data_IF_081380873107
#
_entry.id   IF_081380873107
#
_cell.length_a   1.000
_cell.length_b   1.000
_cell.length_c   1.000
_cell.angle_alpha   90.00
_cell.angle_beta   90.00
_cell.angle_gamma   90.00
#
_symmetry.space_group_name_H-M   'P 1'
#
loop_
_entity.id
_entity.type
_entity.pdbx_description
1 polymer ?
#
# COMPACT_ATOMS: atom_id res chain seq x y z
N UNK A 1 -65.54 -27.50 -29.46
CA UNK A 1 -64.29 -26.13 -29.69
C UNK A 1 -63.74 -26.40 -28.42
N UNK A 2 -62.44 -26.38 -28.25
CA UNK A 2 -61.71 -25.97 -27.19
C UNK A 2 -60.38 -26.89 -27.41
N UNK A 3 -59.51 -25.88 -27.97
CA UNK A 3 -57.62 -26.12 -28.08
C UNK A 3 -57.16 -26.44 -26.99
N UNK A 4 -56.49 -27.51 -26.77
CA UNK A 4 -55.55 -27.69 -25.90
C UNK A 4 -53.92 -28.01 -25.96
N UNK A 5 -53.29 -26.66 -26.58
CA UNK A 5 -51.88 -26.29 -26.88
C UNK A 5 -51.04 -26.65 -25.86
N UNK A 6 -50.35 -27.53 -25.47
CA UNK A 6 -49.47 -27.80 -24.01
C UNK A 6 -48.05 -28.12 -24.64
N UNK A 7 -47.52 -26.51 -24.67
CA UNK A 7 -45.94 -26.86 -25.16
C UNK A 7 -45.57 -27.37 -24.24
N UNK A 8 -44.02 -28.11 -24.16
CA UNK A 8 -42.92 -28.90 -23.42
C UNK A 8 -42.15 -27.72 -23.64
N UNK A 9 -41.86 -27.23 -22.40
CA UNK A 9 -40.73 -26.06 -21.83
C UNK A 9 -39.78 -27.56 -21.10
N UNK A 10 -38.23 -26.77 -21.86
CA UNK A 10 -37.31 -27.70 -21.40
C UNK A 10 -37.08 -27.26 -19.75
N UNK A 11 -36.21 -27.67 -19.17
CA UNK A 11 -35.96 -26.62 -17.83
C UNK A 11 -34.48 -26.24 -18.31
N UNK A 12 -34.16 -25.05 -18.30
CA UNK A 12 -33.10 -24.44 -18.29
C UNK A 12 -31.99 -24.24 -16.14
N UNK A 13 -31.15 -24.93 -16.28
CA UNK A 13 -30.41 -25.61 -15.03
C UNK A 13 -30.36 -23.97 -14.07
N UNK A 14 -30.81 -24.19 -13.09
CA UNK A 14 -30.00 -22.72 -12.35
C UNK A 14 -28.58 -22.65 -12.05
N UNK A 15 -27.92 -21.97 -12.23
CA UNK A 15 -26.95 -21.28 -11.21
C UNK A 15 -27.38 -21.22 -10.17
N UNK A 16 -26.47 -21.74 -9.05
CA UNK A 16 -26.29 -21.09 -8.07
C UNK A 16 -26.31 -20.14 -7.35
N UNK A 17 -26.84 -19.45 -6.99
CA UNK A 17 -26.23 -18.01 -6.29
C UNK A 17 -25.36 -17.78 -5.75
N UNK A 18 -24.59 -16.84 -6.41
CA UNK A 18 -22.84 -16.45 -5.37
C UNK A 18 -23.99 -15.95 -4.10
N UNK A 19 -23.70 -16.89 -2.97
CA UNK A 19 -23.73 -16.10 -1.42
C UNK A 19 -23.81 -14.54 -1.30
N UNK A 20 -24.48 -14.17 -1.15
CA UNK A 20 -24.34 -12.68 -0.73
C UNK A 20 -23.02 -12.70 0.75
N UNK A 21 -22.16 -12.16 0.39
CA UNK A 21 -21.41 -11.46 1.57
C UNK A 21 -22.03 -10.95 2.61
N UNK A 22 -22.50 -10.99 3.85
CA UNK A 22 -22.73 -10.79 4.68
C UNK A 22 -22.14 -9.50 4.90
N UNK A 23 -22.36 -8.39 5.26
CA UNK A 23 -21.59 -6.93 5.41
C UNK A 23 -21.00 -6.83 6.34
N UNK A 24 -19.79 -6.85 6.46
CA UNK A 24 -19.16 -6.90 7.62
C UNK A 24 -19.02 -6.13 9.09
N UNK A 25 -19.69 -6.62 10.33
CA UNK A 25 -19.88 -5.89 11.48
C UNK A 25 -18.21 -4.65 11.57
N UNK A 26 -18.40 -3.43 11.28
CA UNK A 26 -16.82 -3.15 11.00
C UNK A 26 -16.06 -3.53 12.84
N UNK A 27 -14.49 -4.16 12.21
CA UNK A 27 -13.62 -4.46 13.30
C UNK A 27 -13.37 -3.35 13.95
N UNK A 28 -12.38 -3.06 15.18
CA UNK A 28 -11.84 -2.10 15.41
C UNK A 28 -10.55 -2.24 14.60
N UNK A 29 -9.51 -1.03 13.73
CA UNK A 29 -8.97 -1.02 13.35
C UNK A 29 -7.62 -1.40 13.59
N UNK A 30 -7.14 -2.45 13.33
CA UNK A 30 -5.70 -3.21 13.97
C UNK A 30 -5.10 -3.35 12.54
N UNK A 31 -3.46 -3.10 13.02
CA UNK A 31 -2.44 -3.75 12.18
C UNK A 31 -2.88 -5.34 11.58
N UNK A 32 -3.20 -5.54 10.60
CA UNK A 32 -2.61 -7.00 10.08
C UNK A 32 -1.67 -7.31 9.19
N UNK A 33 -1.34 -8.29 9.01
CA UNK A 33 0.10 -8.76 8.02
C UNK A 33 -0.91 -9.70 6.97
N UNK A 34 -0.40 -9.54 5.64
CA UNK A 34 -0.90 -9.88 4.77
C UNK A 34 0.13 -10.37 3.64
N UNK A 35 0.25 -12.09 3.40
CA UNK A 35 0.76 -12.22 2.14
C UNK A 35 0.24 -12.73 1.38
N UNK A 36 0.21 -12.46 -0.16
CA UNK A 36 0.00 -13.24 -1.05
C UNK A 36 1.19 -13.83 -2.28
N UNK A 37 2.31 -13.70 -2.03
CA UNK A 37 3.76 -14.04 -2.52
C UNK A 37 3.90 -13.24 -3.90
N UNK A 38 3.14 -11.87 -3.67
CA UNK A 38 4.12 -11.04 -4.93
C UNK A 38 5.26 -11.07 -4.90
N UNK A 39 5.69 -10.25 -6.33
CA UNK A 39 7.00 -10.48 -6.48
C UNK A 39 7.71 -9.81 -6.82
N UNK A 40 6.95 -8.45 -6.95
CA UNK A 40 7.51 -7.13 -6.90
C UNK A 40 6.75 -6.19 -6.12
N UNK A 41 7.53 -4.98 -5.83
CA UNK A 41 6.95 -4.32 -5.22
C UNK A 41 5.50 -3.29 -6.22
N UNK A 42 5.68 -3.40 -7.41
CA UNK A 42 4.66 -2.99 -7.94
C UNK A 42 3.66 -3.70 -7.90
N UNK A 43 3.25 -5.14 -7.82
CA UNK A 43 1.97 -5.67 -8.08
C UNK A 43 1.98 -5.74 -6.43
N UNK A 44 2.28 -5.63 -5.84
CA UNK A 44 2.15 -5.01 -4.57
C UNK A 44 1.20 -3.91 -3.66
N UNK A 45 1.80 -2.69 -4.40
CA UNK A 45 1.16 -1.50 -4.86
C UNK A 45 0.06 -1.46 -5.20
N UNK A 46 0.23 -2.50 -6.54
CA UNK A 46 -1.29 -2.02 -7.30
C UNK A 46 -2.40 -2.84 -6.66
N UNK A 47 -1.96 -4.08 -5.88
CA UNK A 47 -3.27 -4.83 -5.01
C UNK A 47 -3.62 -3.99 -4.22
N UNK A 48 -2.61 -2.91 -3.16
CA UNK A 48 -3.08 -2.53 -2.47
C UNK A 48 -3.95 -1.40 -2.90
N UNK A 49 -4.14 -0.47 -3.77
CA UNK A 49 -4.56 0.53 -4.39
C UNK A 49 -6.10 0.37 -4.87
N UNK A 50 -6.19 -1.13 -5.27
CA UNK A 50 -7.13 -2.39 -5.13
C UNK A 50 -8.58 -2.31 -3.98
N UNK A 51 -7.18 -1.73 -3.12
CA UNK A 51 -8.64 -2.59 -2.05
C UNK A 51 -9.40 -1.37 -1.65
N UNK A 52 -10.94 -2.17 -1.22
CA UNK A 52 -11.93 -1.04 -1.32
C UNK A 52 -12.84 -1.83 0.36
N UNK A 53 -13.41 -1.22 1.48
CA UNK A 53 -12.64 0.21 1.95
C UNK A 53 -11.19 0.43 2.01
N UNK A 54 -10.28 1.56 1.00
CA UNK A 54 -9.08 2.15 1.50
C UNK A 54 -8.71 1.39 2.83
N UNK A 55 -7.82 1.12 2.67
CA UNK A 55 -6.91 0.84 4.38
C UNK A 55 -6.57 2.08 4.77
N UNK A 56 -6.49 2.58 6.13
CA UNK A 56 -6.14 3.76 6.83
C UNK A 56 -4.27 3.75 6.43
N UNK A 57 -3.69 2.59 6.42
CA UNK A 57 -2.46 2.59 6.34
C UNK A 57 -1.58 1.15 5.82
N UNK A 58 -0.67 1.40 4.76
CA UNK A 58 -0.61 0.01 4.12
C UNK A 58 1.34 0.28 3.50
N UNK A 59 1.89 -0.54 4.16
CA UNK A 59 3.52 -0.66 4.20
C UNK A 59 3.76 -2.09 3.28
N UNK A 60 4.52 -2.06 2.18
CA UNK A 60 5.08 -3.21 2.00
C UNK A 60 6.74 -3.09 2.32
N UNK A 61 6.69 -4.56 2.56
CA UNK A 61 8.24 -5.42 3.27
C UNK A 61 8.90 -6.89 2.51
N UNK A 62 9.56 -6.43 2.20
CA UNK A 62 10.80 -7.35 1.30
C UNK A 62 11.14 -8.43 2.45
N UNK A 63 10.86 -9.80 2.12
CA UNK A 63 10.87 -11.01 2.76
C UNK A 63 11.69 -12.14 1.92
N UNK A 64 12.14 -12.54 2.30
CA UNK A 64 13.34 -14.05 2.27
C UNK A 64 12.75 -15.15 1.96
N UNK A 65 11.69 -15.65 2.94
CA UNK A 65 11.22 -16.68 2.89
C UNK A 65 9.76 -16.51 2.88
N UNK A 66 9.07 -18.02 2.59
CA UNK A 66 9.73 -19.33 2.33
C UNK A 66 10.31 -18.65 0.63
N UNK A 67 10.66 -18.02 -0.43
CA UNK A 67 11.40 -17.23 -1.44
C UNK A 67 10.90 -15.50 -1.35
N UNK A 68 11.87 -15.34 -1.85
CA UNK A 68 12.33 -13.65 -2.19
C UNK A 68 10.50 -13.27 -2.35
N UNK A 69 10.29 -12.52 -2.11
CA UNK A 69 8.75 -11.67 -1.97
C UNK A 69 8.25 -10.65 -1.28
N UNK A 70 7.03 -10.04 -1.78
CA UNK A 70 6.95 -8.76 -1.05
C UNK A 70 5.46 -9.27 -0.07
N UNK A 71 5.49 -9.42 1.58
CA UNK A 71 4.60 -9.06 2.23
C UNK A 71 4.17 -7.82 2.70
N UNK A 72 2.69 -7.58 3.18
CA UNK A 72 2.07 -6.11 3.34
C UNK A 72 1.75 -6.53 4.73
N UNK A 73 1.57 -4.98 5.55
CA UNK A 73 1.23 -4.61 6.54
C UNK A 73 -0.08 -3.62 6.34
N UNK A 74 -1.25 -4.20 7.10
CA UNK A 74 -2.17 -2.69 6.78
C UNK A 74 -2.71 -2.63 8.25
N UNK A 75 -3.21 -1.07 8.26
CA UNK A 75 -3.82 -0.66 9.47
C UNK A 75 -5.68 -0.47 8.89
N UNK A 76 -6.45 -1.84 8.90
CA UNK A 76 -7.81 -1.91 8.37
C UNK A 76 -8.99 -2.12 9.18
N UNK A 77 -9.73 -2.26 9.91
CA UNK A 77 -11.12 -2.42 10.16
C UNK A 77 -11.40 -3.65 9.81
N UNK A 78 -11.00 -4.73 8.03
CA UNK A 78 -11.40 -5.55 7.42
C UNK A 78 -10.60 -7.29 7.64
N UNK A 79 -11.53 -8.02 7.79
CA UNK A 79 -10.67 -9.19 8.03
C UNK A 79 -9.87 -9.23 6.26
N UNK A 80 -8.59 -9.70 6.16
CA UNK A 80 -7.77 -9.85 5.05
C UNK A 80 -6.98 -11.09 5.23
N UNK A 81 -7.18 -12.19 4.27
CA UNK A 81 -7.07 -13.43 4.12
C UNK A 81 -5.15 -13.45 3.27
N UNK A 82 -4.87 -14.25 4.39
CA UNK A 82 -3.20 -14.74 3.68
C UNK A 82 -3.51 -15.99 3.56
N UNK A 83 -2.33 -16.93 2.32
CA UNK A 83 -2.00 -18.03 2.45
C UNK A 83 -1.79 -18.59 3.39
N UNK A 84 -2.22 -20.00 3.64
CA UNK A 84 -1.86 -20.44 5.19
C UNK A 84 0.24 -20.96 5.33
N UNK A 85 0.27 -20.91 3.71
CA UNK A 85 1.66 -21.52 3.37
C UNK A 85 3.08 -20.12 3.50
N UNK A 86 2.21 -18.74 3.38
CA UNK A 86 2.76 -17.58 3.72
C UNK A 86 2.93 -16.71 5.04
N UNK A 87 2.28 -17.44 5.85
CA UNK A 87 1.54 -16.75 7.35
C UNK A 87 3.04 -16.39 7.89
N UNK A 88 4.13 -16.85 8.42
CA UNK A 88 4.94 -16.64 8.75
C UNK A 88 5.16 -15.16 8.21
N UNK A 89 5.45 -15.20 7.03
CA UNK A 89 6.11 -13.42 6.66
C UNK A 89 4.69 -12.47 6.43
N UNK A 90 3.43 -13.15 6.78
CA UNK A 90 2.44 -12.00 7.15
C UNK A 90 2.46 -11.51 8.74
N UNK A 91 2.73 -12.48 9.55
CA UNK A 91 2.98 -12.62 10.68
C UNK A 91 4.21 -11.32 10.78
N UNK A 92 5.18 -12.05 10.29
CA UNK A 92 6.43 -10.44 10.67
C UNK A 92 5.90 -9.37 9.92
N UNK A 93 5.53 -9.44 8.69
CA UNK A 93 4.77 -8.03 8.39
C UNK A 93 4.29 -6.95 9.39
N UNK A 94 3.30 -7.63 10.38
CA UNK A 94 1.94 -7.22 11.20
C UNK A 94 2.93 -7.09 12.30
N UNK A 95 3.97 -7.72 12.73
CA UNK A 95 5.08 -6.91 13.78
C UNK A 95 5.90 -5.83 13.33
N UNK A 96 5.93 -5.00 12.38
CA UNK A 96 6.20 -3.68 11.90
C UNK A 96 7.72 -3.61 11.61
N UNK A 97 8.48 -4.67 11.15
CA UNK A 97 9.71 -4.85 10.95
C UNK A 97 10.05 -3.42 9.84
N UNK A 98 10.60 -2.44 9.52
CA UNK A 98 10.76 -1.70 8.95
C UNK A 98 10.70 -2.02 7.67
N UNK A 99 9.02 -0.95 6.89
CA UNK A 99 8.56 -1.37 5.26
C UNK A 99 8.47 -0.04 5.09
N UNK A 100 8.03 0.01 3.64
CA UNK A 100 8.24 1.30 2.25
C UNK A 100 6.14 1.31 2.69
N UNK A 101 5.83 2.73 2.99
CA UNK A 101 4.34 2.96 3.15
C UNK A 101 4.24 3.32 2.07
N UNK A 102 2.93 2.53 1.56
CA UNK A 102 2.38 3.43 0.02
C UNK A 102 1.33 4.19 0.01
N UNK A 103 0.35 3.99 1.20
CA UNK A 103 -1.04 4.39 1.31
C UNK A 103 -0.55 4.68 2.90
N UNK A 104 -1.22 6.25 3.06
CA UNK A 104 -1.01 6.58 4.77
C UNK A 104 -1.69 7.69 4.50
N UNK A 105 -2.35 8.08 5.52
CA UNK A 105 -3.23 9.92 5.88
C UNK A 105 -2.55 11.03 5.26
N UNK A 106 -3.54 11.45 4.83
CA UNK A 106 -3.07 12.63 3.96
C UNK A 106 -1.97 12.87 2.77
N UNK A 107 -1.52 11.41 2.14
CA UNK A 107 -0.71 10.89 1.05
C UNK A 107 -0.98 11.63 -0.22
N UNK A 108 -1.94 11.62 -0.13
CA UNK A 108 -2.75 12.55 -1.80
C UNK A 108 -2.82 13.86 -1.90
N UNK A 109 -2.31 14.66 -0.39
CA UNK A 109 -2.26 16.01 -0.29
C UNK A 109 -0.90 16.68 -0.67
N UNK A 110 0.48 15.12 -0.61
CA UNK A 110 1.63 15.70 -1.21
C UNK A 110 2.20 15.65 -2.52
N UNK A 111 1.17 16.77 -3.28
CA UNK A 111 1.72 17.03 -4.53
C UNK A 111 2.50 18.01 -4.94
N UNK A 112 3.46 18.11 -5.98
CA UNK A 112 4.13 19.17 -6.20
C UNK A 112 5.33 19.80 -5.56
N UNK A 113 5.59 21.09 -5.40
CA UNK A 113 6.11 21.37 -4.49
C UNK A 113 6.21 21.49 -3.10
N UNK A 114 6.35 21.56 -2.21
CA UNK A 114 6.13 21.67 -0.58
C UNK A 114 7.57 21.56 0.29
N UNK A 115 6.94 22.70 1.69
CA UNK A 115 7.93 22.93 2.44
C UNK A 115 8.18 21.41 3.66
N UNK A 116 9.19 20.96 4.17
CA UNK A 116 9.06 19.82 5.29
C UNK A 116 7.85 20.17 6.29
N UNK A 117 7.95 21.66 6.59
CA UNK A 117 6.91 21.63 7.38
C UNK A 117 5.17 21.65 6.94
N UNK A 118 5.44 21.75 5.57
CA UNK A 118 3.75 21.73 5.24
C UNK A 118 3.66 20.06 4.75
N UNK A 119 4.67 19.48 4.77
CA UNK A 119 4.64 17.96 4.71
C UNK A 119 4.08 17.34 6.10
N UNK A 120 4.90 17.12 6.43
CA UNK A 120 4.53 17.50 8.26
C UNK A 120 3.13 17.74 9.30
N UNK A 121 2.68 18.60 8.94
CA UNK A 121 1.42 19.40 8.87
C UNK A 121 -0.04 18.71 7.65
N UNK A 122 0.21 18.26 6.78
CA UNK A 122 -0.99 17.74 5.77
C UNK A 122 -0.94 16.39 6.00
N UNK A 123 0.22 15.47 6.38
CA UNK A 123 0.71 14.28 6.00
C UNK A 123 0.32 13.62 8.07
N UNK A 124 0.35 12.06 7.87
CA UNK A 124 0.79 11.54 8.65
C UNK A 124 2.62 11.37 9.18
N UNK A 125 3.51 11.54 8.04
CA UNK A 125 4.75 11.51 7.70
C UNK A 125 5.22 12.33 9.59
N UNK A 126 6.37 11.98 10.28
CA UNK A 126 6.77 12.36 11.43
C UNK A 126 7.73 12.75 11.45
N UNK A 127 8.47 12.53 10.62
CA UNK A 127 9.96 13.25 10.41
C UNK A 127 10.75 13.01 8.90
N UNK A 128 11.50 14.26 8.22
CA UNK A 128 11.85 14.15 7.16
C UNK A 128 13.14 14.22 7.29
N UNK A 129 14.01 13.27 6.73
CA UNK A 129 15.25 13.40 6.70
C UNK A 129 16.48 13.44 5.54
N UNK A 130 17.35 14.05 5.34
CA UNK A 130 18.31 14.20 4.25
C UNK A 130 19.18 12.90 4.60
N UNK A 131 19.85 12.22 3.32
CA UNK A 131 20.14 11.21 3.40
C UNK A 131 21.70 11.31 3.33
N UNK A 132 22.08 10.57 4.38
CA UNK A 132 23.31 11.41 4.72
C UNK A 132 24.05 12.58 5.57
N UNK A 133 22.81 13.48 5.68
CA UNK A 133 22.87 14.83 6.13
C UNK A 133 22.09 15.10 7.31
N UNK A 134 21.14 14.15 7.65
CA UNK A 134 20.35 14.04 9.54
C UNK A 134 18.57 14.81 8.76
N UNK A 135 18.23 15.39 10.06
CA UNK A 135 17.39 15.97 9.57
C UNK A 135 16.74 16.68 8.84
N UNK A 136 15.99 17.67 7.89
CA UNK A 136 15.81 18.16 7.40
C UNK A 136 15.46 19.42 7.72
N UNK A 137 15.73 20.95 7.59
CA UNK A 137 15.16 22.18 7.61
C UNK A 137 13.54 22.32 7.25
N UNK A 138 13.14 23.09 8.50
CA UNK A 138 11.61 23.01 7.99
C UNK A 138 10.69 23.76 6.78
N UNK A 139 12.24 25.06 6.43
CA UNK A 139 11.71 25.94 5.71
C UNK A 139 12.32 25.02 4.14
N UNK A 140 13.00 24.08 3.99
CA UNK A 140 13.98 23.22 2.87
C UNK A 140 12.20 22.74 1.99
N UNK A 141 12.46 23.43 0.47
CA UNK A 141 11.57 22.78 -0.55
C UNK A 141 11.84 21.00 -0.95
N UNK A 142 10.94 20.34 -0.80
CA UNK A 142 10.67 19.05 -1.06
C UNK A 142 9.92 19.11 -2.12
N UNK A 143 10.39 18.59 -3.40
CA UNK A 143 9.76 18.50 -4.81
C UNK A 143 9.40 17.09 -4.65
N UNK A 144 8.34 16.47 -4.55
CA UNK A 144 7.06 15.63 -4.23
C UNK A 144 7.16 14.60 -5.74
N UNK A 145 7.19 15.57 -6.70
CA UNK A 145 7.10 14.59 -8.13
C UNK A 145 5.80 13.64 -8.12
N UNK A 146 4.31 14.34 -6.77
CA UNK A 146 3.53 13.63 -6.70
C UNK A 146 3.61 11.66 -6.02
N UNK A 147 5.01 11.63 -5.65
CA UNK A 147 5.04 10.15 -5.18
C UNK A 147 6.21 10.31 -4.20
N UNK A 148 5.42 10.18 -2.91
CA UNK A 148 6.10 10.20 -1.65
C UNK A 148 5.74 8.71 -1.20
N UNK A 149 7.04 7.87 -0.74
CA UNK A 149 7.38 7.07 -0.30
C UNK A 149 8.27 6.46 0.92
N UNK A 150 7.61 7.12 2.30
CA UNK A 150 8.06 7.26 3.28
C UNK A 150 8.23 5.58 3.93
N UNK A 151 9.16 5.49 4.97
CA UNK A 151 9.36 4.26 5.60
C UNK A 151 9.12 4.58 6.61
N UNK A 152 8.54 3.14 6.98
CA UNK A 152 7.82 2.54 8.23
C UNK A 152 8.74 2.27 9.12
N UNK A 153 9.39 3.20 9.91
CA UNK A 153 10.46 2.67 11.27
C UNK A 153 9.50 2.75 12.35
N UNK A 154 9.75 1.56 13.28
CA UNK A 154 9.63 1.48 14.65
C UNK A 154 7.66 2.35 15.59
N UNK A 155 6.88 2.49 14.16
CA UNK A 155 5.74 2.73 14.37
C UNK A 155 5.57 4.13 13.99
N UNK A 156 6.95 5.39 13.08
CA UNK A 156 6.89 5.91 12.20
C UNK A 156 6.90 6.19 11.34
N UNK A 157 6.49 7.26 10.24
CA UNK A 157 6.55 7.56 8.62
C UNK A 157 7.70 8.23 9.08
N UNK A 158 8.90 8.37 8.45
CA UNK A 158 10.23 8.58 7.66
C UNK A 158 9.95 8.87 6.59
N UNK A 159 10.16 9.98 5.87
CA UNK A 159 10.28 10.55 4.87
C UNK A 159 11.83 11.07 4.72
N UNK A 160 12.51 9.80 3.92
CA UNK A 160 13.93 10.06 3.55
C UNK A 160 14.49 10.71 1.95
N UNK A 161 14.39 11.84 1.61
CA UNK A 161 15.22 12.41 0.72
C UNK A 161 16.55 12.74 0.54
N UNK A 162 16.73 13.47 -0.80
CA UNK A 162 18.35 13.81 -1.23
C UNK A 162 17.82 15.06 -1.71
N UNK A 163 19.76 15.27 -1.81
CA UNK A 163 19.43 17.29 -2.26
C UNK A 163 19.81 16.87 -4.22
N UNK A 164 18.75 17.88 -4.57
CA UNK A 164 18.76 18.38 -5.83
C UNK A 164 19.06 19.38 -5.88
N UNK A 165 18.99 19.55 -7.45
CA UNK A 165 19.86 20.98 -8.16
C UNK A 165 18.53 22.45 -7.35
N UNK A 166 19.03 23.33 -7.29
CA UNK A 166 18.25 24.61 -7.15
C UNK A 166 18.16 24.65 -5.38
N UNK A 167 18.99 23.90 -3.98
CA UNK A 167 18.38 24.06 -2.95
C UNK A 167 16.91 23.30 -2.72
N UNK A 168 16.53 22.01 -3.93
CA UNK A 168 15.84 21.64 -3.31
C UNK A 168 15.89 20.19 -2.73
N UNK A 169 14.72 19.31 -1.97
CA UNK A 169 15.12 18.41 -1.57
C UNK A 169 14.42 16.92 -2.83
N UNK A 170 14.39 16.38 -2.90
CA UNK A 170 13.60 15.02 -3.12
C UNK A 170 13.32 13.60 -2.87
N UNK A 171 12.17 13.23 -3.01
CA UNK A 171 12.46 11.98 -1.95
C UNK A 171 13.23 10.59 -2.71
N UNK A 172 13.38 9.95 -1.92
CA UNK A 172 14.88 8.87 -2.28
C UNK A 172 14.00 7.90 -2.69
N UNK A 173 12.61 7.60 -3.23
CA UNK A 173 12.58 6.81 -3.74
C UNK A 173 11.30 7.46 -5.27
N UNK A 174 11.72 6.96 -6.38
CA UNK A 174 11.41 7.62 -7.41
C UNK A 174 10.37 6.83 -8.02
N UNK A 175 9.22 6.96 -8.66
CA UNK A 175 8.20 6.56 -9.55
C UNK A 175 8.61 6.04 -10.30
N UNK A 176 9.80 6.40 -11.02
CA UNK A 176 10.54 5.88 -12.40
C UNK A 176 12.12 6.09 -12.09
N UNK A 177 12.95 4.92 -11.73
CA UNK A 177 14.26 5.37 -11.50
C UNK A 177 14.81 5.56 -12.66
N UNK A 178 15.71 6.56 -12.95
CA UNK A 178 16.13 6.65 -13.66
C UNK A 178 17.02 5.48 -14.63
N UNK A 179 17.03 4.78 -15.50
CA UNK A 179 17.18 4.00 -16.11
C UNK A 179 18.84 3.83 -16.07
N UNK A 180 19.73 3.46 -14.95
CA UNK A 180 21.09 3.77 -15.09
C UNK A 180 22.10 1.98 -14.64
N UNK A 181 20.55 1.12 -14.67
CA UNK A 181 21.29 -0.15 -14.32
C UNK A 181 20.77 -1.52 -15.52
N UNK A 182 20.51 -1.01 -15.90
CA UNK A 182 19.67 -1.66 -17.19
C UNK A 182 20.62 -2.37 -18.66
N UNK A 183 22.13 -1.69 -18.27
CA UNK A 183 23.00 -2.49 -19.27
C UNK A 183 24.87 -2.27 -18.56
N UNK A 184 24.52 -3.58 -17.70
CA UNK A 184 25.87 -3.99 -16.74
C UNK A 184 25.93 -5.11 -17.44
#
# INVERSE_FOLDING_TARGET
MTNGIAAAGSPAGAIPGVAAVPASSGGVARIVGVSLGHRTLAEADHWIQELAPAPVLACTHLVQVPFPHVAISLLTSEPVRTDPALRAAADAAAGGPAGRAVLFPGSARLTGSLTVSEILQRSSIARVEVLGGGAATPDALVDTGDFVRPQFRSGELVLVTTPAAGDRLVPFERRDPTPCCAAH
#
